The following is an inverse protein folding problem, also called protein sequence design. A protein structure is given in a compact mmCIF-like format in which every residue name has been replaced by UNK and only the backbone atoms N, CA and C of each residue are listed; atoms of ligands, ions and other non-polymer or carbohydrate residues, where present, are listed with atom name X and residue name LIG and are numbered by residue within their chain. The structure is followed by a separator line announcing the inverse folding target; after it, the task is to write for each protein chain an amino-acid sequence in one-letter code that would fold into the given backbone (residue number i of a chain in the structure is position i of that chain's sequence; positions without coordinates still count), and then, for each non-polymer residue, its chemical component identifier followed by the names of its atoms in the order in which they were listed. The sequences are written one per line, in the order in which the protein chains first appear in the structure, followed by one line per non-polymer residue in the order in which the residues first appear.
data_IF_579506927538
#
_entry.id   IF_579506927538
#
_cell.length_a   1.000
_cell.length_b   1.000
_cell.length_c   1.000
_cell.angle_alpha   90.00
_cell.angle_beta   90.00
_cell.angle_gamma   90.00
#
_symmetry.space_group_name_H-M   'P 1'
#
loop_
_entity.id
_entity.type
_entity.pdbx_description
1 polymer ?
#
# COMPACT_ATOMS: atom_id res chain seq x y z
N UNK A 1 -29.94 -27.19 61.36
CA UNK A 1 -29.48 -26.17 60.61
C UNK A 1 -27.56 -26.72 60.08
N UNK A 2 -27.49 -27.34 59.76
CA UNK A 2 -26.23 -28.09 59.55
C UNK A 2 -25.38 -27.55 59.16
N UNK A 3 -24.06 -26.87 60.12
CA UNK A 3 -22.97 -26.03 59.54
C UNK A 3 -22.20 -27.09 58.33
N UNK A 4 -21.97 -27.99 58.43
CA UNK A 4 -21.37 -28.86 57.73
C UNK A 4 -21.56 -28.86 56.46
N UNK A 5 -23.32 -28.86 55.92
CA UNK A 5 -23.36 -28.51 54.71
C UNK A 5 -23.21 -27.54 53.72
N UNK A 6 -23.09 -26.01 54.82
CA UNK A 6 -23.05 -25.00 54.46
C UNK A 6 -21.33 -24.99 53.92
N UNK A 7 -20.22 -25.37 54.71
CA UNK A 7 -19.14 -25.31 54.92
C UNK A 7 -18.51 -26.53 52.97
N UNK A 8 -18.95 -27.50 52.48
CA UNK A 8 -18.84 -28.41 51.73
C UNK A 8 -19.87 -27.53 50.36
N UNK A 9 -20.74 -26.67 50.63
CA UNK A 9 -21.06 -26.17 49.14
C UNK A 9 -20.48 -24.61 49.32
N UNK A 10 -19.97 -24.32 50.36
CA UNK A 10 -18.89 -22.97 49.81
C UNK A 10 -17.55 -23.33 49.18
N UNK A 11 -16.94 -24.58 49.85
CA UNK A 11 -15.81 -25.56 49.02
C UNK A 11 -16.19 -25.67 47.92
N UNK A 12 -17.23 -25.85 47.14
CA UNK A 12 -17.33 -26.67 45.73
C UNK A 12 -17.47 -25.21 45.35
N UNK A 13 -17.60 -23.55 45.34
CA UNK A 13 -17.80 -22.69 44.58
C UNK A 13 -16.55 -21.68 44.37
N UNK A 14 -15.63 -21.85 45.57
CA UNK A 14 -14.34 -21.31 45.22
C UNK A 14 -12.98 -21.56 44.14
N UNK A 15 -13.45 -22.88 43.53
CA UNK A 15 -12.59 -23.47 41.95
C UNK A 15 -12.65 -22.71 40.71
N UNK A 16 -14.20 -22.04 41.16
CA UNK A 16 -14.78 -21.31 39.60
C UNK A 16 -13.95 -20.11 39.61
N UNK A 17 -13.37 -19.46 40.45
CA UNK A 17 -13.12 -18.24 40.40
C UNK A 17 -11.85 -17.92 39.77
N UNK A 18 -10.71 -19.14 39.92
CA UNK A 18 -9.46 -19.23 39.12
C UNK A 18 -9.15 -19.99 37.92
N UNK A 19 -10.04 -19.64 37.08
CA UNK A 19 -10.10 -19.64 35.78
C UNK A 19 -8.64 -18.54 35.30
N UNK A 20 -7.50 -19.37 34.89
CA UNK A 20 -6.56 -18.49 34.26
C UNK A 20 -7.34 -17.89 33.30
N UNK A 21 -7.24 -16.84 32.77
CA UNK A 21 -7.64 -16.32 31.91
C UNK A 21 -6.56 -16.42 31.01
N UNK A 22 -6.12 -17.20 30.28
CA UNK A 22 -5.89 -17.34 29.06
C UNK A 22 -5.56 -16.54 28.51
N UNK A 23 -4.71 -15.86 28.65
CA UNK A 23 -4.32 -14.46 27.80
C UNK A 23 -3.80 -15.31 26.18
N UNK A 24 -4.76 -15.60 25.43
CA UNK A 24 -4.38 -15.51 23.65
C UNK A 24 -3.08 -14.57 23.58
N UNK A 25 -1.75 -14.61 23.75
CA UNK A 25 -0.94 -14.02 23.17
C UNK A 25 -1.00 -14.33 21.34
N UNK A 26 -1.52 -12.78 21.03
CA UNK A 26 -1.73 -13.52 19.51
C UNK A 26 0.03 -13.20 19.17
N UNK A 27 0.39 -14.38 18.74
CA UNK A 27 1.60 -14.66 18.30
C UNK A 27 1.59 -14.37 16.36
N UNK A 28 2.03 -12.78 16.46
CA UNK A 28 2.73 -12.34 15.35
C UNK A 28 3.47 -12.98 15.31
N UNK A 29 3.78 -13.83 13.72
CA UNK A 29 4.81 -14.52 13.47
C UNK A 29 5.89 -13.25 12.97
N UNK A 30 7.10 -13.45 13.13
CA UNK A 30 8.74 -12.90 12.67
C UNK A 30 8.15 -12.62 11.04
N UNK A 31 8.18 -11.32 10.82
CA UNK A 31 8.39 -10.87 9.39
C UNK A 31 9.32 -11.77 8.42
N UNK A 32 8.97 -12.01 7.16
CA UNK A 32 9.63 -12.79 6.44
C UNK A 32 10.82 -12.42 5.97
N UNK A 33 12.01 -13.23 6.18
CA UNK A 33 13.39 -12.49 5.13
C UNK A 33 13.02 -12.92 3.84
N UNK A 34 12.96 -11.66 2.98
CA UNK A 34 13.02 -11.23 1.52
C UNK A 34 14.50 -10.90 0.63
N UNK A 35 14.92 -11.79 -0.36
CA UNK A 35 16.36 -11.26 -1.10
C UNK A 35 15.42 -9.87 -2.01
N UNK A 36 15.54 -9.05 -1.02
CA UNK A 36 15.28 -7.65 -1.51
C UNK A 36 16.34 -6.72 -0.53
N UNK A 37 16.90 -5.23 -1.19
CA UNK A 37 17.55 -4.34 -0.95
C UNK A 37 16.42 -3.84 0.33
N UNK A 38 15.40 -3.38 -0.02
CA UNK A 38 14.45 -2.83 0.86
C UNK A 38 13.09 -3.04 0.58
N UNK A 39 12.56 -3.18 1.57
CA UNK A 39 10.76 -3.15 1.37
C UNK A 39 9.53 -2.76 2.36
N UNK A 40 8.67 -2.50 2.24
CA UNK A 40 7.37 -2.10 3.10
C UNK A 40 6.51 -2.75 3.15
N UNK A 41 5.83 -2.72 3.85
CA UNK A 41 4.17 -3.13 3.56
C UNK A 41 3.60 -2.59 4.50
N UNK A 42 2.55 -1.73 3.83
CA UNK A 42 2.12 -0.92 4.55
C UNK A 42 0.14 -1.54 4.48
N UNK A 43 -0.58 -1.09 5.68
CA UNK A 43 -1.90 -0.93 5.41
C UNK A 43 -2.54 0.41 4.75
N UNK A 44 -3.04 0.16 3.61
CA UNK A 44 -3.65 1.41 2.35
C UNK A 44 -4.87 2.42 3.06
N UNK A 45 -5.24 1.66 4.38
CA UNK A 45 -6.68 2.20 4.95
C UNK A 45 -6.31 3.60 5.94
N UNK A 46 -5.23 3.19 6.56
CA UNK A 46 -4.70 4.05 7.81
C UNK A 46 -3.49 4.27 7.61
N UNK A 47 -2.76 3.54 6.21
CA UNK A 47 -1.12 4.18 6.07
C UNK A 47 -0.03 3.96 7.47
N UNK A 48 -0.51 2.61 8.26
CA UNK A 48 0.29 2.11 9.31
C UNK A 48 0.93 1.38 8.08
N UNK A 49 3.00 1.49 8.58
CA UNK A 49 3.60 0.46 8.38
C UNK A 49 3.79 -0.72 9.13
N UNK A 50 3.11 -2.11 8.49
CA UNK A 50 2.97 -3.01 9.06
C UNK A 50 4.60 -3.77 9.62
N UNK A 51 5.32 -3.64 8.67
CA UNK A 51 6.84 -4.32 8.31
C UNK A 51 7.74 -3.89 7.58
N UNK A 52 8.75 -3.33 7.80
CA UNK A 52 9.85 -2.43 6.78
C UNK A 52 10.81 -3.18 6.93
N UNK A 53 11.68 -2.93 6.00
CA UNK A 53 13.01 -3.27 5.73
C UNK A 53 14.27 -2.66 5.21
N UNK A 54 15.24 -1.25 5.55
CA UNK A 54 15.59 -0.47 4.98
C UNK A 54 14.50 0.73 4.18
N UNK A 55 13.84 0.47 5.03
CA UNK A 55 12.43 1.33 4.39
C UNK A 55 12.99 3.17 3.88
N UNK A 56 13.56 3.53 4.71
CA UNK A 56 13.98 4.72 4.36
C UNK A 56 15.07 4.80 3.50
N UNK A 57 15.84 3.86 3.10
CA UNK A 57 17.34 4.04 2.31
C UNK A 57 17.13 4.64 1.13
N UNK A 58 17.44 5.67 0.60
CA UNK A 58 17.53 6.06 -0.68
C UNK A 58 18.24 4.97 -1.72
N UNK A 59 17.51 4.90 -2.58
CA UNK A 59 17.86 4.01 -3.84
C UNK A 59 17.28 4.25 -5.21
N UNK A 60 18.17 4.46 -5.95
CA UNK A 60 17.50 4.14 -7.52
C UNK A 60 15.59 3.95 -8.18
N UNK A 61 14.76 4.54 -8.19
CA UNK A 61 13.50 4.00 -8.37
C UNK A 61 13.33 3.60 -9.87
N UNK A 62 14.47 4.01 -10.69
CA UNK A 62 13.96 3.56 -12.40
C UNK A 62 12.76 3.73 -12.28
N UNK A 63 12.25 2.90 -13.27
CA UNK A 63 10.92 3.81 -14.21
C UNK A 63 9.50 3.51 -12.49
N UNK A 64 9.81 3.14 -11.35
CA UNK A 64 8.52 3.83 -10.23
C UNK A 64 8.45 5.45 -10.60
N UNK A 65 9.71 5.83 -10.52
CA UNK A 65 9.45 7.50 -11.07
C UNK A 65 8.37 7.83 -11.43
N UNK A 66 7.18 6.77 -12.91
CA UNK A 66 6.48 7.15 -13.39
C UNK A 66 5.41 7.46 -12.56
N UNK A 67 5.02 7.02 -11.49
CA UNK A 67 4.07 7.09 -10.50
C UNK A 67 3.92 8.28 -10.27
N UNK A 68 5.26 9.49 -10.28
CA UNK A 68 4.70 10.74 -9.57
C UNK A 68 4.51 11.26 -10.78
N UNK A 69 4.70 10.81 -11.99
CA UNK A 69 4.58 11.38 -13.51
C UNK A 69 2.86 11.58 -13.58
N UNK A 70 2.45 10.39 -13.00
CA UNK A 70 1.18 9.89 -13.12
C UNK A 70 0.04 10.54 -12.37
N UNK A 71 0.69 10.42 -11.02
CA UNK A 71 0.19 11.36 -9.67
C UNK A 71 -0.20 12.71 -9.97
N UNK A 72 0.97 13.24 -10.57
CA UNK A 72 0.93 15.31 -11.42
C UNK A 72 -0.50 15.22 -12.07
N UNK A 73 -0.28 14.02 -13.29
CA UNK A 73 -1.04 14.26 -14.35
C UNK A 73 -2.60 14.27 -13.91
N UNK A 74 -3.26 13.37 -12.90
CA UNK A 74 -4.34 13.02 -12.29
C UNK A 74 -4.49 14.30 -10.98
N UNK A 75 -3.55 14.73 -10.44
CA UNK A 75 -3.83 15.77 -9.74
C UNK A 75 -4.54 17.12 -10.19
N UNK A 76 -3.40 17.34 -11.34
CA UNK A 76 -3.84 18.46 -12.16
C UNK A 76 -5.56 18.29 -13.21
N UNK A 77 -5.99 16.92 -13.30
CA UNK A 77 -7.47 16.74 -13.92
C UNK A 77 -8.25 16.67 -12.58
N UNK A 78 -7.74 16.57 -11.61
CA UNK A 78 -8.74 16.41 -10.71
C UNK A 78 -9.22 17.99 -9.76
N UNK A 79 -7.94 18.84 -10.07
CA UNK A 79 -7.88 20.56 -9.91
C UNK A 79 -8.70 21.69 -11.13
N UNK A 80 -9.00 20.62 -12.45
CA UNK A 80 -9.38 20.94 -13.46
C UNK A 80 -8.65 22.05 -14.14
N UNK A 81 -7.47 21.21 -14.32
CA UNK A 81 -6.39 22.93 -15.11
C UNK A 81 -6.27 21.93 -16.51
N UNK A 82 -6.40 20.49 -15.90
CA UNK A 82 -6.65 19.90 -17.88
C UNK A 82 -7.26 19.01 -17.72
N UNK A 83 -8.25 18.36 -18.66
CA UNK A 83 -9.04 17.17 -19.14
C UNK A 83 -8.34 16.07 -19.65
N UNK A 84 -9.39 14.74 -19.45
CA UNK A 84 -8.81 13.88 -19.70
C UNK A 84 -8.80 13.62 -21.07
N UNK A 85 -9.83 13.87 -22.05
CA UNK A 85 -9.74 14.12 -23.40
C UNK A 85 -8.99 15.43 -24.14
N UNK A 86 -8.37 16.35 -23.41
CA UNK A 86 -7.44 17.53 -23.81
C UNK A 86 -6.46 16.65 -24.91
N UNK A 87 -6.27 17.59 -25.81
CA UNK A 87 -5.30 16.84 -26.73
C UNK A 87 -4.03 17.96 -26.23
N UNK A 88 -3.27 16.49 -26.39
CA UNK A 88 -1.80 16.80 -26.40
C UNK A 88 -0.79 16.59 -27.83
N UNK A 89 -0.04 17.95 -27.89
CA UNK A 89 0.47 17.47 -29.17
C UNK A 89 1.95 16.87 -28.66
N UNK A 90 2.40 16.01 -29.12
CA UNK A 90 3.77 15.13 -29.53
C UNK A 90 4.45 15.92 -30.17
N UNK A 91 5.51 16.40 -28.94
CA UNK A 91 6.81 16.92 -29.12
C UNK A 91 7.99 15.86 -30.11
N UNK A 92 8.76 16.74 -30.61
CA UNK A 92 9.77 15.88 -31.28
C UNK A 92 10.85 15.25 -30.49
N UNK A 93 10.89 16.38 -29.03
CA UNK A 93 11.36 15.70 -28.03
C UNK A 93 11.05 14.82 -27.30
N UNK A 94 9.35 14.36 -26.66
CA UNK A 94 9.20 13.36 -26.86
C UNK A 94 9.18 12.03 -27.62
N UNK A 95 8.98 12.30 -28.42
CA UNK A 95 9.48 11.23 -29.62
C UNK A 95 11.05 10.78 -29.49
N UNK A 96 11.95 11.79 -29.06
CA UNK A 96 13.24 10.75 -29.44
C UNK A 96 13.39 9.96 -28.08
N UNK A 97 12.69 10.14 -26.97
CA UNK A 97 13.19 9.58 -25.71
C UNK A 97 13.40 7.96 -26.08
N UNK A 98 14.04 7.25 -25.06
CA UNK A 98 14.30 5.81 -25.12
C UNK A 98 13.53 5.04 -24.15
N UNK A 99 13.66 3.74 -24.19
CA UNK A 99 13.10 3.20 -22.90
C UNK A 99 11.74 2.32 -23.84
N UNK A 100 11.28 2.27 -22.82
CA UNK A 100 10.09 1.57 -22.88
C UNK A 100 9.09 2.53 -24.15
N UNK A 101 8.11 2.59 -24.76
CA UNK A 101 7.55 3.70 -25.67
C UNK A 101 5.98 2.73 -26.02
N UNK A 102 4.87 4.05 -26.00
CA UNK A 102 3.89 4.10 -26.90
C UNK A 102 3.58 3.90 -28.23
N UNK A 103 5.34 4.33 -28.79
CA UNK A 103 4.79 4.45 -30.07
C UNK A 103 4.00 5.89 -30.80
N UNK A 104 3.44 6.58 -29.89
CA UNK A 104 3.41 8.03 -30.48
C UNK A 104 3.69 8.50 -31.80
N UNK A 105 3.50 9.11 -32.71
CA UNK A 105 4.02 10.29 -33.85
C UNK A 105 4.66 11.56 -33.37
N UNK A 106 5.39 12.06 -33.51
CA UNK A 106 5.59 13.64 -33.67
C UNK A 106 4.33 14.22 -34.14
N UNK A 107 4.29 15.38 -33.94
CA UNK A 107 3.24 16.40 -34.32
C UNK A 107 1.84 15.72 -34.51
N UNK A 108 1.09 14.28 -34.24
CA UNK A 108 0.19 14.05 -33.54
C UNK A 108 -0.25 14.81 -32.27
N UNK A 109 -1.78 14.76 -32.23
CA UNK A 109 -2.18 15.01 -30.84
C UNK A 109 -3.09 13.63 -30.30
N UNK A 110 -2.79 13.68 -29.16
CA UNK A 110 -2.90 12.29 -28.28
C UNK A 110 -3.61 12.83 -27.01
N UNK A 111 -4.94 12.31 -26.67
CA UNK A 111 -5.88 12.56 -25.23
C UNK A 111 -4.63 11.95 -24.14
N UNK A 112 -4.69 13.16 -23.14
CA UNK A 112 -4.43 12.91 -21.52
C UNK A 112 -4.74 11.39 -21.28
N UNK A 113 -6.16 10.97 -21.49
CA UNK A 113 -6.15 9.59 -20.81
C UNK A 113 -5.31 8.88 -21.46
N UNK A 114 -4.89 8.70 -23.09
CA UNK A 114 -4.35 7.54 -23.53
C UNK A 114 -2.85 8.25 -23.19
N UNK A 115 -2.51 9.24 -23.28
CA UNK A 115 -1.16 9.13 -22.14
C UNK A 115 -0.59 8.83 -21.30
N UNK A 116 -1.39 8.85 -20.82
CA UNK A 116 -1.85 8.36 -19.20
C UNK A 116 -1.99 6.58 -18.88
N UNK A 117 -2.15 6.14 -20.26
CA UNK A 117 -2.61 4.52 -20.07
C UNK A 117 -0.98 4.33 -20.58
N UNK A 118 -0.89 4.57 -21.90
CA UNK A 118 1.14 4.75 -22.03
C UNK A 118 2.00 4.65 -21.17
N UNK A 119 1.68 5.56 -19.91
CA UNK A 119 2.75 5.99 -19.38
C UNK A 119 2.15 4.32 -18.40
N UNK A 120 1.11 4.06 -17.58
CA UNK A 120 0.85 3.35 -16.65
C UNK A 120 0.94 1.85 -16.99
N UNK A 121 0.52 1.15 -18.27
CA UNK A 121 1.00 0.13 -19.06
C UNK A 121 2.00 -0.79 -19.45
N UNK A 122 2.71 0.24 -20.30
CA UNK A 122 3.96 0.36 -21.21
C UNK A 122 4.90 0.60 -20.48
#
# INVERSE_FOLDING_TARGET
MNITTFAKRLCLLVPLIITPAAWAVEMMPSPPQLAAKAYVLMDANSGNVLVENNGDQRLPPASLTKLMTAYIATLEIRRGQIGENDPVTVSENAWRTGGSRMFIKVGTQVSVSDLLHGIIIQ
#
